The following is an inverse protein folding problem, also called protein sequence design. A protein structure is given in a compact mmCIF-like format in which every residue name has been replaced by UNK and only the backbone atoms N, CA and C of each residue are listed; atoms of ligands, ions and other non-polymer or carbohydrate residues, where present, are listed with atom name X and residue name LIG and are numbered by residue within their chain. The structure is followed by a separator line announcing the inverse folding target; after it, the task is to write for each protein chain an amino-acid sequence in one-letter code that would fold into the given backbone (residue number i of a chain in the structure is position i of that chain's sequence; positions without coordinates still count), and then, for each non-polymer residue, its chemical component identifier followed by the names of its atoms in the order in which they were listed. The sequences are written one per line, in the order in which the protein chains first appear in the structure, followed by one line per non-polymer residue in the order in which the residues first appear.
data_IF_905985139276
#
_entry.id   IF_905985139276
#
_cell.length_a   1.000
_cell.length_b   1.000
_cell.length_c   1.000
_cell.angle_alpha   90.00
_cell.angle_beta   90.00
_cell.angle_gamma   90.00
#
_symmetry.space_group_name_H-M   'P 1'
#
loop_
_entity.id
_entity.type
_entity.pdbx_description
1 polymer ?
#
# COMPACT_ATOMS: atom_id res chain seq x y z
N UNK A 1 9.95 -5.19 -45.58
CA UNK A 1 8.40 -4.96 -44.89
C UNK A 1 8.67 -5.95 -43.61
N UNK A 2 9.88 -5.81 -42.53
CA UNK A 2 9.47 -6.81 -41.37
C UNK A 2 10.25 -5.71 -40.36
N UNK A 3 9.12 -5.04 -39.27
CA UNK A 3 9.05 -4.71 -38.11
C UNK A 3 8.52 -4.17 -37.60
N UNK A 4 7.02 -4.70 -36.77
CA UNK A 4 6.22 -4.16 -36.55
C UNK A 4 5.89 -5.40 -35.12
N UNK A 5 6.29 -5.36 -34.49
CA UNK A 5 5.65 -6.60 -33.48
C UNK A 5 6.86 -6.49 -32.26
N UNK A 6 7.20 -5.30 -31.49
CA UNK A 6 7.76 -4.88 -30.45
C UNK A 6 7.26 -3.62 -29.38
N UNK A 7 5.74 -3.68 -29.50
CA UNK A 7 5.58 -3.01 -28.33
C UNK A 7 4.11 -3.54 -27.67
N UNK A 8 4.15 -4.81 -27.74
CA UNK A 8 2.67 -5.53 -27.18
C UNK A 8 3.05 -6.23 -26.21
N UNK A 9 4.69 -6.62 -26.06
CA UNK A 9 4.98 -7.00 -24.74
C UNK A 9 5.16 -6.15 -23.32
N UNK A 10 5.56 -4.73 -23.48
CA UNK A 10 5.52 -4.05 -22.57
C UNK A 10 4.57 -3.24 -21.72
N UNK A 11 3.18 -3.36 -22.61
CA UNK A 11 2.34 -2.72 -21.77
C UNK A 11 1.72 -3.72 -21.30
N UNK A 12 1.67 -5.02 -21.24
CA UNK A 12 1.60 -6.27 -20.29
C UNK A 12 2.00 -6.30 -19.32
N UNK A 13 3.55 -5.95 -19.30
CA UNK A 13 4.15 -6.04 -18.11
C UNK A 13 4.47 -5.22 -17.16
N UNK A 14 4.04 -3.82 -17.83
CA UNK A 14 3.56 -2.72 -17.31
C UNK A 14 1.92 -2.67 -16.69
N UNK A 15 0.96 -3.60 -16.99
CA UNK A 15 -0.13 -3.88 -16.61
C UNK A 15 0.00 -4.84 -15.03
N UNK A 16 0.42 -6.19 -15.40
CA UNK A 16 1.24 -6.97 -14.47
C UNK A 16 1.68 -6.44 -13.52
N UNK A 17 2.49 -5.23 -13.33
CA UNK A 17 3.00 -4.57 -12.26
C UNK A 17 2.21 -3.54 -11.79
N UNK A 18 1.95 -3.01 -12.83
CA UNK A 18 0.34 -2.33 -11.25
C UNK A 18 -0.77 -3.25 -10.94
N UNK A 19 -0.98 -4.35 -11.36
CA UNK A 19 -2.12 -5.24 -10.30
C UNK A 19 -1.20 -5.85 -9.13
N UNK A 20 0.02 -6.15 -9.51
CA UNK A 20 0.76 -6.90 -8.14
C UNK A 20 0.98 -5.18 -7.27
N UNK A 21 1.13 -3.62 -7.75
CA UNK A 21 1.25 -3.19 -6.76
C UNK A 21 0.06 -2.42 -5.93
N UNK A 22 -1.28 -2.66 -6.61
CA UNK A 22 -2.67 -2.05 -6.53
C UNK A 22 -2.78 -3.21 -5.15
N UNK A 23 -2.39 -4.52 -5.10
CA UNK A 23 -2.75 -5.50 -4.71
C UNK A 23 -1.68 -5.62 -3.13
N UNK A 24 -0.21 -5.23 -3.23
CA UNK A 24 0.52 -4.80 -2.51
C UNK A 24 -0.66 -3.53 -1.22
N UNK A 25 -0.48 -2.91 -1.55
CA UNK A 25 -0.90 -1.28 -1.34
C UNK A 25 -2.51 -1.93 -0.61
N UNK A 26 -2.96 -2.51 -1.29
CA UNK A 26 -4.22 -3.10 -0.68
C UNK A 26 -4.06 -3.80 0.90
N UNK A 27 -3.01 -4.50 0.36
CA UNK A 27 -2.37 -5.67 2.02
C UNK A 27 -2.56 -4.75 2.93
N UNK A 28 -1.26 -3.92 2.47
CA UNK A 28 -0.90 -2.83 3.76
C UNK A 28 -2.37 -1.56 4.26
N UNK A 29 -3.39 -1.60 3.83
CA UNK A 29 -4.04 -0.82 4.06
C UNK A 29 -4.94 -1.37 5.18
N UNK A 30 -5.42 -2.92 4.81
CA UNK A 30 -5.92 -4.00 5.54
C UNK A 30 -5.50 -4.31 6.69
N UNK A 31 -3.84 -4.37 6.77
CA UNK A 31 -2.87 -4.23 7.78
C UNK A 31 -3.31 -3.49 8.75
N UNK A 32 -2.87 -2.29 8.64
CA UNK A 32 -3.11 -0.98 9.01
C UNK A 32 -4.55 -0.88 9.82
N UNK A 33 -5.56 -1.45 9.15
CA UNK A 33 -6.96 -1.25 9.52
C UNK A 33 -6.74 -2.39 11.12
N UNK A 34 -6.62 -3.50 10.66
CA UNK A 34 -6.39 -3.87 11.85
C UNK A 34 -5.43 -3.91 13.04
N UNK A 35 -4.15 -3.02 12.86
CA UNK A 35 -3.63 -2.16 13.90
C UNK A 35 -4.60 -1.20 14.58
N UNK A 36 -5.22 -0.55 14.08
CA UNK A 36 -6.34 0.49 14.18
C UNK A 36 -7.29 0.23 15.47
N UNK A 37 -8.09 -1.16 14.92
CA UNK A 37 -8.82 -2.07 15.13
C UNK A 37 -8.79 -2.58 16.81
N UNK A 38 -7.09 -2.84 16.40
CA UNK A 38 -6.80 -3.74 17.84
C UNK A 38 -6.32 -2.49 19.14
N UNK A 39 -6.21 -1.37 18.68
CA UNK A 39 -5.74 -0.15 19.22
C UNK A 39 -6.67 0.29 20.34
N UNK A 40 -8.11 0.51 19.09
CA UNK A 40 -9.55 0.89 19.85
C UNK A 40 -9.99 -0.34 21.02
N UNK A 41 -9.68 -1.53 20.81
CA UNK A 41 -10.82 -2.21 21.17
C UNK A 41 -9.83 -2.64 22.82
N UNK A 42 -8.50 -2.56 22.88
CA UNK A 42 -7.78 -3.24 24.07
C UNK A 42 -7.89 -1.36 24.93
N UNK A 43 -8.30 -2.31 26.02
CA UNK A 43 -8.53 -1.37 27.49
C UNK A 43 -7.40 -1.27 27.87
N UNK A 44 -6.69 -1.34 27.76
CA UNK A 44 -4.97 -1.10 28.36
C UNK A 44 -4.43 0.03 27.59
N UNK A 45 -4.72 0.32 26.74
CA UNK A 45 -4.63 1.59 25.76
C UNK A 45 -5.20 2.80 26.25
N UNK A 46 -4.77 4.16 26.91
CA UNK A 46 -5.73 5.19 27.59
C UNK A 46 -6.04 5.62 26.31
N UNK A 47 -7.27 6.09 26.35
CA UNK A 47 -7.77 6.79 25.26
C UNK A 47 -7.57 8.05 24.83
N UNK A 48 -6.51 8.81 25.38
CA UNK A 48 -5.15 10.26 24.65
C UNK A 48 -3.91 9.68 24.08
N UNK A 49 -3.72 8.00 23.84
CA UNK A 49 -2.48 7.86 23.09
C UNK A 49 -3.04 7.76 22.25
N UNK A 50 -4.54 6.70 21.64
CA UNK A 50 -5.17 6.24 20.72
C UNK A 50 -4.82 7.08 19.49
N UNK A 51 -5.05 8.36 19.96
CA UNK A 51 -4.75 9.54 18.94
C UNK A 51 -3.58 9.47 18.23
N UNK A 52 -2.50 9.54 18.76
CA UNK A 52 -0.85 9.64 18.44
C UNK A 52 -1.15 8.39 17.84
N UNK A 53 -1.19 7.07 18.48
CA UNK A 53 -0.86 5.83 17.67
C UNK A 53 -1.56 5.73 16.18
N UNK A 54 -3.02 6.49 15.73
CA UNK A 54 -3.30 6.33 15.12
C UNK A 54 -2.36 6.89 13.77
N UNK A 55 -2.64 8.42 14.21
CA UNK A 55 -1.61 9.43 13.60
C UNK A 55 -0.04 8.77 12.91
N UNK A 56 0.40 8.24 13.91
CA UNK A 56 1.57 7.12 13.52
C UNK A 56 1.84 5.99 12.39
N UNK A 57 0.26 4.97 12.75
CA UNK A 57 0.02 4.13 11.97
C UNK A 57 -0.75 5.27 10.65
N UNK A 58 -0.54 6.08 10.28
CA UNK A 58 -1.44 6.80 9.19
C UNK A 58 0.00 7.43 8.23
N UNK A 59 0.79 7.64 8.76
CA UNK A 59 1.88 8.31 8.31
C UNK A 59 2.92 7.37 7.73
N UNK A 60 3.19 5.93 8.60
CA UNK A 60 3.40 4.88 7.85
C UNK A 60 2.95 4.31 6.84
N UNK A 61 1.70 4.44 6.51
CA UNK A 61 0.75 4.04 5.35
C UNK A 61 1.32 4.57 4.34
N UNK A 62 1.16 6.29 4.30
CA UNK A 62 1.66 7.00 3.43
C UNK A 62 2.86 6.92 3.15
N UNK A 63 4.36 6.72 3.83
CA UNK A 63 5.40 6.22 3.48
C UNK A 63 5.68 5.00 2.41
N UNK A 64 4.72 3.85 2.91
CA UNK A 64 4.79 2.84 2.77
C UNK A 64 4.05 2.71 0.92
N UNK A 65 3.39 3.50 0.91
CA UNK A 65 2.83 3.66 -0.38
C UNK A 65 3.30 4.35 -1.42
N UNK A 66 3.86 5.64 -0.53
CA UNK A 66 4.51 6.10 -1.45
C UNK A 66 6.34 5.35 -2.13
N UNK A 67 6.49 4.36 -1.28
CA UNK A 67 7.95 3.81 -1.85
C UNK A 67 7.39 2.56 -2.62
N UNK A 68 6.14 1.80 -2.70
CA UNK A 68 5.48 0.95 -3.12
C UNK A 68 5.06 1.82 -4.89
N UNK A 69 4.46 2.74 -4.85
CA UNK A 69 4.32 3.13 -6.28
C UNK A 69 5.83 4.31 -7.06
N UNK A 70 6.62 4.80 -6.03
CA UNK A 70 8.58 4.68 -6.80
C UNK A 70 8.68 3.53 -7.16
N UNK A 71 8.59 2.21 -6.73
CA UNK A 71 9.60 1.26 -7.52
C UNK A 71 8.96 0.55 -8.59
N UNK A 72 7.53 0.93 -8.75
CA UNK A 72 7.10 0.85 -10.29
C UNK A 72 6.90 1.95 -11.37
N UNK A 73 8.12 2.77 -11.39
CA UNK A 73 8.73 3.74 -12.29
C UNK A 73 9.80 3.59 -12.94
#
# INVERSE_FOLDING_TARGET
MKRALRAKGDNRMMSLQRIETLGSIAVMEHIIRKFRELIDTDSSIPPELRGALHATLDEHLIEAKKRVLLNVH
#
